data_IF_375710966499
#
_entry.id   IF_375710966499
#
_cell.length_a   1.000
_cell.length_b   1.000
_cell.length_c   1.000
_cell.angle_alpha   90.00
_cell.angle_beta   90.00
_cell.angle_gamma   90.00
#
_symmetry.space_group_name_H-M   'P 1'
#
loop_
_entity.id
_entity.type
_entity.pdbx_description
1 polymer ?
#
# COMPACT_ATOMS: atom_id res chain seq x y z
N UNK A 1 -10.53 13.88 -8.72
CA UNK A 1 -9.80 14.56 -7.25
C UNK A 1 -8.12 14.35 -8.54
N UNK A 2 -7.59 15.48 -7.60
CA UNK A 2 -6.58 16.00 -7.79
C UNK A 2 -5.79 15.05 -7.26
N UNK A 3 -4.30 14.91 -7.00
CA UNK A 3 -3.52 14.25 -6.61
C UNK A 3 -2.82 14.86 -5.17
N UNK A 4 -3.09 16.32 -5.39
CA UNK A 4 -2.66 17.24 -4.24
C UNK A 4 -3.61 16.71 -2.78
N UNK A 5 -4.91 16.28 -3.25
CA UNK A 5 -5.49 15.97 -1.98
C UNK A 5 -5.55 14.72 -0.93
N UNK A 6 -4.22 14.07 -1.22
CA UNK A 6 -4.32 12.68 -0.65
C UNK A 6 -2.55 13.26 -0.07
N UNK A 7 -2.11 14.76 -0.06
CA UNK A 7 -0.87 14.86 0.52
C UNK A 7 -1.19 14.86 1.98
N UNK A 8 -0.12 13.92 3.03
CA UNK A 8 -0.57 14.03 4.27
C UNK A 8 0.15 14.60 4.96
N UNK A 9 1.69 15.41 4.40
CA UNK A 9 2.32 16.15 4.88
C UNK A 9 2.81 15.26 6.07
N UNK A 10 3.26 13.77 6.50
CA UNK A 10 4.02 12.68 7.17
C UNK A 10 4.89 12.03 6.58
N UNK A 11 6.09 11.97 7.70
CA UNK A 11 6.95 10.78 7.26
C UNK A 11 6.21 9.78 6.95
N UNK A 12 6.97 8.29 7.03
CA UNK A 12 6.27 7.30 7.32
C UNK A 12 6.33 6.67 8.68
N UNK A 13 7.68 7.54 9.53
CA UNK A 13 7.66 6.90 10.84
C UNK A 13 6.44 7.89 11.46
N UNK A 14 5.77 8.86 11.28
CA UNK A 14 4.92 9.85 11.94
C UNK A 14 3.79 9.00 11.63
N UNK A 15 3.60 8.59 10.28
CA UNK A 15 2.15 7.60 9.79
C UNK A 15 2.34 6.29 10.45
N UNK A 16 3.62 5.39 10.76
CA UNK A 16 3.63 3.99 11.45
C UNK A 16 3.25 4.57 12.89
N UNK A 17 3.69 5.49 14.07
CA UNK A 17 3.09 5.53 14.86
C UNK A 17 1.65 5.84 15.63
N UNK A 18 1.00 6.40 13.97
CA UNK A 18 -0.84 6.38 14.07
C UNK A 18 -1.03 5.05 14.36
N UNK A 19 -0.09 3.91 14.13
CA UNK A 19 -0.77 2.48 13.94
C UNK A 19 -0.34 1.31 15.12
N UNK A 20 0.23 2.56 16.06
CA UNK A 20 1.18 1.23 16.69
C UNK A 20 -0.37 0.67 17.35
N UNK A 21 0.09 -0.28 18.12
CA UNK A 21 -0.98 -1.65 18.65
C UNK A 21 -1.78 -2.43 17.84
N UNK A 22 -1.56 -2.10 16.42
CA UNK A 22 -1.99 -2.86 14.97
C UNK A 22 -1.05 -3.77 14.96
N UNK A 23 -1.96 -4.89 13.89
CA UNK A 23 -0.97 -6.15 13.62
C UNK A 23 -0.52 -5.23 12.32
N UNK A 24 0.84 -5.53 11.90
CA UNK A 24 1.81 -5.67 10.71
C UNK A 24 2.30 -6.16 10.30
N UNK A 25 2.39 -6.11 9.01
CA UNK A 25 3.19 -7.63 7.76
C UNK A 25 4.15 -6.90 7.50
N UNK A 26 5.12 -7.33 8.01
CA UNK A 26 6.29 -6.79 6.79
C UNK A 26 7.24 -7.82 5.76
N UNK A 27 7.28 -7.03 4.79
CA UNK A 27 7.93 -7.78 3.42
C UNK A 27 9.06 -6.92 3.42
N UNK A 28 9.91 -7.26 3.59
CA UNK A 28 11.42 -7.29 3.51
C UNK A 28 12.12 -8.28 2.74
N UNK A 29 13.48 -7.84 1.69
CA UNK A 29 13.79 -8.42 0.92
C UNK A 29 14.58 -9.88 1.66
N UNK A 30 13.98 -10.98 0.83
CA UNK A 30 14.59 -12.24 1.31
C UNK A 30 13.88 -13.08 2.53
N UNK A 31 12.85 -11.96 3.23
CA UNK A 31 12.38 -12.59 4.93
C UNK A 31 11.11 -12.82 3.98
N UNK A 32 10.22 -14.27 4.96
CA UNK A 32 8.87 -14.46 5.30
C UNK A 32 8.75 -13.97 6.54
N UNK A 33 8.77 -13.15 7.22
CA UNK A 33 8.48 -12.70 8.37
C UNK A 33 6.48 -12.68 8.24
N UNK A 34 6.47 -13.07 9.49
CA UNK A 34 5.04 -13.53 10.51
C UNK A 34 4.64 -11.82 10.45
N UNK A 35 3.53 -11.91 10.70
CA UNK A 35 2.39 -10.42 10.82
C UNK A 35 2.42 -10.98 12.37
N UNK A 36 3.32 -9.47 12.87
CA UNK A 36 3.50 -9.28 14.33
C UNK A 36 2.46 -7.38 14.63
N UNK A 37 2.34 -7.38 15.75
CA UNK A 37 1.87 -5.82 16.65
C UNK A 37 2.91 -5.29 16.37
N UNK A 38 2.85 -3.69 16.16
CA UNK A 38 3.45 -3.00 16.13
C UNK A 38 3.37 -2.13 17.43
N UNK A 39 4.68 -2.55 18.03
CA UNK A 39 4.89 -2.19 19.83
C UNK A 39 5.05 -1.15 19.92
N UNK A 40 6.05 -0.31 18.69
CA UNK A 40 7.03 1.09 19.76
C UNK A 40 7.39 1.43 18.29
N UNK A 41 6.94 2.70 18.10
CA UNK A 41 7.62 2.98 16.87
C UNK A 41 8.30 4.30 17.38
N UNK A 42 9.93 4.30 16.82
CA UNK A 42 10.53 5.55 17.79
C UNK A 42 10.69 6.59 16.87
N UNK A 43 11.16 7.94 17.31
CA UNK A 43 11.23 8.93 16.71
C UNK A 43 11.83 9.38 15.31
N UNK A 44 13.06 8.46 15.28
CA UNK A 44 13.76 8.49 14.05
C UNK A 44 13.95 7.21 13.11
N UNK A 45 14.08 6.25 13.55
CA UNK A 45 14.72 4.94 12.75
C UNK A 45 14.14 3.95 12.58
N UNK A 46 13.63 3.47 14.05
CA UNK A 46 12.87 2.15 13.85
C UNK A 46 11.89 1.94 14.48
N UNK A 47 10.88 0.78 13.99
CA UNK A 47 9.78 0.18 14.43
C UNK A 47 9.98 -1.39 15.28
N UNK A 48 9.40 -1.07 16.22
CA UNK A 48 9.48 -2.20 16.95
C UNK A 48 8.08 -3.71 16.79
N UNK A 49 8.15 -4.37 16.11
CA UNK A 49 7.36 -5.73 15.89
C UNK A 49 7.51 -7.09 16.50
N UNK A 50 6.83 -7.68 16.98
CA UNK A 50 7.08 -8.80 17.71
C UNK A 50 8.86 -8.53 18.37
N UNK A 51 8.64 -7.78 18.99
CA UNK A 51 10.28 -7.68 20.10
C UNK A 51 11.15 -7.02 19.08
N UNK A 52 10.99 -7.49 17.78
CA UNK A 52 12.52 -7.26 16.91
C UNK A 52 12.11 -5.80 16.36
N UNK A 53 12.91 -5.20 16.07
CA UNK A 53 13.21 -3.58 15.40
C UNK A 53 13.71 -3.86 13.82
N UNK A 54 13.17 -3.07 13.31
CA UNK A 54 12.99 -3.00 11.84
C UNK A 54 13.78 -1.01 11.39
N UNK A 55 13.86 -0.91 10.26
CA UNK A 55 14.02 0.08 9.41
C UNK A 55 13.08 -0.07 8.77
N UNK A 56 12.16 1.13 9.07
CA UNK A 56 10.65 0.75 7.41
C UNK A 56 11.13 1.23 6.40
N UNK A 57 12.33 2.04 5.95
CA UNK A 57 12.82 2.76 5.31
C UNK A 57 13.26 1.60 4.01
N UNK A 58 14.04 0.35 4.95
CA UNK A 58 14.36 -0.54 3.90
C UNK A 58 13.74 -1.64 3.57
N UNK A 59 12.28 -1.69 4.08
CA UNK A 59 11.04 -2.57 3.67
C UNK A 59 11.00 -2.30 2.74
N UNK A 60 10.58 -3.67 2.06
CA UNK A 60 9.86 -3.63 0.58
C UNK A 60 8.06 -2.95 0.52
N UNK A 61 7.72 -3.02 1.93
CA UNK A 61 6.17 -2.75 2.23
C UNK A 61 5.67 -2.71 3.87
N UNK A 62 4.96 -1.74 4.11
CA UNK A 62 4.61 -2.64 5.45
C UNK A 62 2.87 -2.60 5.02
N UNK A 63 2.16 -3.66 5.78
CA UNK A 63 0.91 -3.80 5.19
C UNK A 63 0.40 -3.53 6.83
N UNK A 64 -1.00 -3.40 7.09
CA UNK A 64 -1.21 -2.76 8.56
C UNK A 64 -2.21 -2.97 8.56
N UNK A 65 -2.89 -4.20 9.26
CA UNK A 65 -4.32 -4.71 9.27
C UNK A 65 -5.18 -4.08 10.52
N UNK A 66 -6.69 -4.50 10.18
CA UNK A 66 -8.20 -3.40 10.94
C UNK A 66 -8.20 -2.51 11.19
N UNK A 67 -7.45 -1.45 9.85
CA UNK A 67 -7.30 -0.21 9.60
C UNK A 67 -8.99 0.30 8.30
N UNK A 68 -9.55 0.92 8.65
CA UNK A 68 -11.21 1.25 8.32
C UNK A 68 -10.62 1.91 6.61
N UNK A 69 -11.88 1.50 5.70
CA UNK A 69 -11.52 1.53 4.66
C UNK A 69 -11.76 3.01 4.31
N UNK A 70 -10.79 3.51 3.72
CA UNK A 70 -11.40 4.97 2.60
C UNK A 70 -12.19 4.82 1.76
N UNK A 71 -13.25 5.63 1.51
CA UNK A 71 -14.31 5.56 0.51
C UNK A 71 -13.26 7.32 -0.70
N UNK A 72 -12.61 7.70 0.32
CA UNK A 72 -11.95 9.17 -0.59
C UNK A 72 -10.05 8.54 -1.23
N UNK A 73 -10.06 8.14 -2.20
CA UNK A 73 -8.48 7.76 -3.19
C UNK A 73 -8.54 7.76 -4.55
N UNK A 74 -8.03 7.95 -5.45
CA UNK A 74 -7.48 7.34 -6.80
C UNK A 74 -7.09 5.82 -7.18
N UNK A 75 -7.90 5.58 -8.18
CA UNK A 75 -7.64 3.92 -8.75
C UNK A 75 -6.08 4.66 -9.50
N UNK A 76 -5.09 3.98 -9.08
CA UNK A 76 -3.57 3.94 -9.70
C UNK A 76 -3.50 2.16 -9.71
N UNK A 77 -2.21 2.40 -10.98
CA UNK A 77 -1.14 1.21 -10.63
C UNK A 77 0.18 1.48 -10.58
N UNK A 78 0.83 0.86 -9.72
CA UNK A 78 1.80 0.88 -8.78
C UNK A 78 2.89 0.20 -9.28
N UNK A 79 4.28 0.55 -9.96
CA UNK A 79 5.43 -0.82 -10.62
C UNK A 79 6.80 -0.38 -9.04
N UNK A 80 6.88 -1.65 -8.72
CA UNK A 80 7.73 -1.50 -7.52
C UNK A 80 9.32 -1.62 -8.19
N UNK A 81 9.99 -1.91 -6.95
CA UNK A 81 11.61 -2.20 -7.39
C UNK A 81 11.81 -3.67 -7.15
N UNK A 82 11.08 -4.02 -5.76
CA UNK A 82 11.00 -5.89 -6.13
C UNK A 82 9.63 -6.66 -7.00
N UNK A 83 9.74 -7.96 -6.80
CA UNK A 83 8.43 -8.46 -7.98
C UNK A 83 7.26 -8.58 -7.39
N UNK A 84 6.86 -7.47 -7.47
CA UNK A 84 5.09 -7.89 -7.05
C UNK A 84 3.89 -8.18 -8.31
N UNK A 85 4.62 -8.66 -9.67
CA UNK A 85 3.59 -8.73 -10.81
C UNK A 85 2.57 -7.90 -10.99
N UNK A 86 1.25 -8.60 -10.95
CA UNK A 86 0.40 -7.54 -11.35
C UNK A 86 -0.46 -7.23 -9.64
N UNK A 87 0.20 -7.79 -8.58
CA UNK A 87 -0.49 -6.78 -7.70
C UNK A 87 -1.29 -6.15 -7.46
N UNK A 88 -0.53 -5.01 -7.52
CA UNK A 88 -0.72 -3.44 -7.68
C UNK A 88 -1.30 -2.52 -9.08
N UNK A 89 -1.38 -3.32 -9.66
CA UNK A 89 -1.96 -2.70 -10.99
C UNK A 89 -3.61 -1.90 -11.08
N UNK A 90 -4.06 -2.34 -10.32
CA UNK A 90 -5.44 -1.26 -10.33
C UNK A 90 -5.74 -1.21 -8.20
N UNK A 91 -5.18 -0.77 -7.88
CA UNK A 91 -5.01 -0.33 -6.10
C UNK A 91 -5.51 1.23 -6.08
N UNK A 92 -6.29 0.95 -5.06
CA UNK A 92 -6.93 2.73 -4.54
C UNK A 92 -5.72 3.01 -3.63
N UNK A 93 -5.07 4.29 -4.44
CA UNK A 93 -3.93 5.21 -3.69
C UNK A 93 -4.82 6.09 -2.33
N UNK A 94 -4.23 6.25 -1.35
CA UNK A 94 -5.20 6.99 -0.12
C UNK A 94 -4.77 7.97 0.29
N UNK A 95 -3.07 8.10 0.04
CA UNK A 95 -1.88 8.95 0.99
C UNK A 95 -0.80 9.26 0.02
N UNK A 96 -0.50 10.03 -0.14
CA UNK A 96 0.80 10.84 -0.21
C UNK A 96 1.91 11.36 0.93
N UNK A 97 2.82 10.60 1.59
CA UNK A 97 3.80 10.87 2.36
C UNK A 97 4.93 12.29 1.67
N UNK A 98 6.00 12.04 2.81
CA UNK A 98 7.13 12.58 2.29
C UNK A 98 7.92 11.97 1.56
N UNK A 99 8.16 10.69 2.24
CA UNK A 99 8.73 9.61 2.20
C UNK A 99 8.26 8.13 2.07
N UNK A 100 6.50 8.15 1.71
CA UNK A 100 5.91 6.94 1.56
C UNK A 100 4.56 7.43 0.35
N UNK A 101 4.35 6.02 0.06
CA UNK A 101 2.25 6.36 -0.39
C UNK A 101 1.99 5.44 0.49
N UNK A 102 0.88 5.41 0.38
CA UNK A 102 -0.33 4.67 1.40
C UNK A 102 -1.43 3.90 -0.19
N UNK A 103 -1.96 2.93 -0.16
CA UNK A 103 -2.51 2.25 -0.57
C UNK A 103 -3.67 1.55 -0.01
N UNK A 104 -4.91 1.43 -0.72
CA UNK A 104 -5.96 0.22 0.39
C UNK A 104 -5.40 -1.05 -0.41
N UNK A 105 -5.06 -2.04 0.81
CA UNK A 105 -4.99 -3.61 0.77
C UNK A 105 -6.24 -3.81 0.11
N UNK A 106 -6.06 -5.04 -0.30
CA UNK A 106 -7.45 -5.53 -1.13
C UNK A 106 -7.32 -6.92 -0.76
N UNK A 107 -9.09 -7.30 -0.86
CA UNK A 107 -8.98 -8.79 0.37
C UNK A 107 -10.18 -8.21 1.46
N UNK A 108 -10.98 -9.57 2.08
CA UNK A 108 -11.32 -9.40 3.10
C UNK A 108 -11.16 -8.32 4.00
N UNK A 109 -10.34 -8.38 4.42
CA UNK A 109 -9.44 -8.11 5.85
C UNK A 109 -9.09 -6.48 5.33
N UNK A 110 -9.41 -5.82 6.01
CA UNK A 110 -9.17 -4.66 5.57
C UNK A 110 -7.91 -3.71 6.20
N UNK A 111 -7.14 -3.54 5.29
CA UNK A 111 -5.81 -2.94 5.43
C UNK A 111 -5.23 -1.76 4.52
N UNK A 112 -4.02 -1.24 4.92
CA UNK A 112 -3.18 -0.11 4.44
C UNK A 112 -2.01 -0.82 4.33
N UNK A 113 -1.40 -0.81 2.63
CA UNK A 113 -0.43 -0.80 2.49
C UNK A 113 1.04 0.06 2.51
N UNK A 114 1.55 0.20 3.24
CA UNK A 114 2.89 1.49 3.13
C UNK A 114 3.52 1.24 2.30
N UNK A 115 4.05 1.75 1.48
CA UNK A 115 5.35 1.78 0.52
C UNK A 115 6.29 2.70 0.68
N UNK A 116 7.42 2.62 1.27
CA UNK A 116 8.58 3.57 0.78
C UNK A 116 8.53 3.89 -0.10
N UNK A 117 9.11 5.49 -0.33
CA UNK A 117 9.17 5.79 -2.01
C UNK A 117 10.39 5.27 -2.85
N UNK A 118 11.56 4.69 -1.35
CA UNK A 118 12.81 4.05 -2.26
C UNK A 118 12.46 2.61 -3.06
N UNK A 119 11.04 1.92 -2.63
CA UNK A 119 10.34 0.78 -2.94
C UNK A 119 9.84 0.73 -3.59
N UNK A 120 9.31 2.43 -4.37
CA UNK A 120 8.24 2.28 -5.53
C UNK A 120 9.08 2.84 -7.22
N UNK A 121 9.05 2.30 -8.16
CA UNK A 121 9.50 2.56 -9.30
C UNK A 121 9.12 3.76 -10.13
N UNK A 122 7.23 3.54 -10.42
CA UNK A 122 6.25 4.96 -11.05
C UNK A 122 5.42 4.48 -10.35
N UNK A 123 4.51 5.05 -10.59
CA UNK A 123 2.63 5.22 -10.53
C UNK A 123 2.40 5.93 -11.74
N UNK A 124 1.40 4.90 -12.13
CA UNK A 124 0.75 5.12 -13.87
C UNK A 124 -0.92 5.24 -13.51
N UNK A 125 -1.73 5.57 -14.49
CA UNK A 125 -2.94 5.43 -14.34
C UNK A 125 -3.37 4.26 -15.24
N UNK A 126 -4.46 3.13 -14.62
CA UNK A 126 -4.77 1.61 -14.70
C UNK A 126 -5.30 1.80 -16.18
N UNK A 127 -5.09 1.21 -17.27
CA UNK A 127 -5.55 1.24 -18.35
C UNK A 127 -6.98 0.89 -18.32
N UNK A 128 -8.28 1.65 -18.30
CA UNK A 128 -9.95 0.58 -18.47
C UNK A 128 -9.56 -0.14 -19.53
N UNK A 129 -10.02 -1.67 -18.77
CA UNK A 129 -9.89 -2.94 -19.65
C UNK A 129 -11.22 -2.71 -20.67
N UNK A 130 -10.93 -2.30 -21.59
CA UNK A 130 -12.02 -2.19 -22.58
C UNK A 130 -12.63 -3.62 -22.64
N UNK A 131 -14.00 -3.63 -22.26
CA UNK A 131 -14.61 -4.55 -22.23
C UNK A 131 -15.34 -4.91 -23.39
N UNK A 132 -14.63 -5.48 -24.76
CA UNK A 132 -14.83 -6.08 -25.60
C UNK A 132 -16.83 -6.46 -25.57
N UNK A 133 -17.60 -5.27 -25.82
CA UNK A 133 -18.80 -6.42 -25.84
C UNK A 133 -18.93 -7.35 -26.90
N UNK A 134 -19.11 -8.54 -26.11
CA UNK A 134 -19.23 -9.39 -27.01
C UNK A 134 -20.65 -9.31 -28.07
N UNK A 135 -20.22 -9.13 -29.58
CA UNK A 135 -20.90 -8.66 -30.65
C UNK A 135 -22.97 -9.52 -29.85
N UNK A 136 -23.68 -8.86 -30.18
CA UNK A 136 -24.89 -9.13 -30.32
C UNK A 136 -25.00 -10.26 -31.12
N UNK A 137 -25.66 -11.93 -31.33
CA UNK A 137 -25.83 -12.92 -31.83
C UNK A 137 -27.26 -12.21 -32.58
N UNK A 138 -26.81 -11.25 -34.23
CA UNK A 138 -27.96 -11.11 -34.71
C UNK A 138 -28.63 -12.05 -35.06
N UNK A 139 -29.75 -12.37 -34.45
CA UNK A 139 -30.98 -13.04 -35.33
C UNK A 139 -31.10 -12.67 -36.31
N UNK A 140 -30.72 -13.54 -37.25
CA UNK A 140 -30.67 -14.26 -38.41
C UNK A 140 -32.26 -14.95 -38.49
N UNK A 141 -33.21 -14.90 -39.00
CA UNK A 141 -34.92 -15.46 -39.06
C UNK A 141 -34.75 -16.83 -39.08
#
# INVERSE_FOLDING_TARGET
>A
MSWQHLRTGKTLQQRLAQFQGHLAELNAPRSGLEPGRIRRVFPRNFVKINHQLFIPLSLNSIRVFNVPRTQRGIRVGIRTTFPSRNAFRNIRLVGVGLNYIEVQGKGRVPSRILFPLSSVESIYRPRKRTLKRKGACIRRR
#
